data_IF_110448887535
#
_entry.id   IF_110448887535
#
_cell.length_a   1.000
_cell.length_b   1.000
_cell.length_c   1.000
_cell.angle_alpha   90.00
_cell.angle_beta   90.00
_cell.angle_gamma   90.00
#
_symmetry.space_group_name_H-M   'P 1'
#
loop_
_entity.id
_entity.type
_entity.pdbx_description
1 polymer ?
#
# COMPACT_ATOMS: atom_id res chain seq x y z
N UNK A 1 31.10 -19.23 -10.14
CA UNK A 1 31.15 -18.06 -10.92
C UNK A 1 29.74 -17.11 -10.48
N UNK A 2 29.66 -16.10 -9.57
CA UNK A 2 28.71 -15.22 -9.51
C UNK A 2 29.30 -13.88 -10.14
N UNK A 3 28.85 -13.93 -11.22
CA UNK A 3 29.16 -12.44 -12.11
C UNK A 3 29.18 -11.48 -11.19
N UNK A 4 29.81 -10.38 -11.82
CA UNK A 4 29.41 -9.00 -10.84
C UNK A 4 28.47 -8.01 -11.26
N UNK A 5 28.03 -8.31 -12.47
CA UNK A 5 26.37 -8.11 -12.39
C UNK A 5 25.48 -8.46 -11.82
N UNK A 6 25.37 -9.78 -10.73
CA UNK A 6 24.38 -10.31 -9.44
C UNK A 6 24.72 -9.19 -8.90
N UNK A 7 25.24 -8.56 -8.26
CA UNK A 7 25.74 -7.92 -7.01
C UNK A 7 25.13 -6.85 -7.48
N UNK A 8 25.50 -5.74 -8.61
CA UNK A 8 25.05 -4.29 -8.91
C UNK A 8 23.36 -4.59 -9.17
N UNK A 9 22.58 -5.36 -9.55
CA UNK A 9 21.37 -5.61 -9.09
C UNK A 9 20.55 -5.63 -8.16
N UNK A 10 21.05 -6.59 -7.49
CA UNK A 10 20.31 -6.61 -5.79
C UNK A 10 21.17 -5.59 -5.27
N UNK A 11 22.29 -4.57 -5.78
CA UNK A 11 22.30 -3.20 -5.31
C UNK A 11 21.13 -2.27 -5.67
N UNK A 12 20.62 -2.41 -6.91
CA UNK A 12 19.60 -1.92 -7.66
C UNK A 12 18.19 -1.56 -6.48
N UNK A 13 17.66 -2.80 -5.93
CA UNK A 13 16.80 -2.93 -5.29
C UNK A 13 17.03 -2.67 -3.87
N UNK A 14 18.06 -3.02 -3.59
CA UNK A 14 18.37 -2.35 -2.18
C UNK A 14 18.76 -1.03 -1.94
N UNK A 15 19.06 -0.20 -3.63
CA UNK A 15 19.13 1.40 -3.57
C UNK A 15 18.08 1.58 -4.06
N UNK A 16 16.90 0.93 -4.25
CA UNK A 16 15.36 1.92 -4.88
C UNK A 16 15.61 2.87 -3.64
N UNK A 17 15.77 4.25 -4.18
CA UNK A 17 15.63 5.54 -3.37
C UNK A 17 14.58 5.35 -2.14
N UNK A 18 13.48 4.40 -2.99
CA UNK A 18 12.14 4.52 -2.01
C UNK A 18 12.54 3.09 -0.26
N UNK A 19 13.36 1.92 -1.39
CA UNK A 19 13.75 0.64 0.02
C UNK A 19 14.98 1.23 0.56
N UNK A 20 16.19 2.44 -0.11
CA UNK A 20 16.98 3.18 0.74
C UNK A 20 16.42 4.39 1.89
N UNK A 21 15.41 5.24 1.39
CA UNK A 21 14.78 5.85 2.01
C UNK A 21 13.97 5.00 3.38
N UNK A 22 13.74 3.77 3.18
CA UNK A 22 13.03 3.29 4.48
C UNK A 22 14.17 2.40 5.10
N UNK A 23 15.51 2.04 4.60
CA UNK A 23 16.85 1.63 4.92
C UNK A 23 18.12 2.47 5.67
N UNK A 24 18.02 4.06 4.90
CA UNK A 24 19.01 4.69 5.52
C UNK A 24 18.27 6.12 6.47
N UNK A 25 18.79 5.66 7.38
CA UNK A 25 18.63 6.72 8.63
C UNK A 25 20.26 7.62 8.48
N UNK A 26 19.99 8.88 7.87
CA UNK A 26 21.06 9.91 8.27
C UNK A 26 19.83 11.17 7.80
N UNK A 27 19.90 12.21 8.85
CA UNK A 27 19.55 13.44 9.59
C UNK A 27 19.89 14.37 8.32
N UNK A 28 19.11 14.72 7.27
CA UNK A 28 19.64 15.89 6.30
C UNK A 28 19.21 17.21 6.70
N UNK A 29 19.44 17.88 7.85
CA UNK A 29 19.09 19.34 8.39
C UNK A 29 18.86 20.15 7.30
N UNK A 30 17.49 20.41 6.47
CA UNK A 30 17.93 22.18 5.57
C UNK A 30 16.44 22.48 6.56
N UNK A 31 17.21 23.53 7.59
CA UNK A 31 16.64 24.61 8.13
C UNK A 31 15.41 24.95 7.26
N UNK A 32 14.12 24.80 7.72
CA UNK A 32 12.85 25.39 7.43
C UNK A 32 12.74 26.90 8.65
N UNK A 33 12.47 27.98 8.13
CA UNK A 33 11.73 28.92 8.49
C UNK A 33 11.07 29.33 9.64
N UNK A 34 11.06 29.89 10.69
CA UNK A 34 9.70 29.47 11.36
C UNK A 34 8.75 30.11 10.98
N UNK A 35 7.68 29.63 10.92
CA UNK A 35 6.33 30.78 10.41
C UNK A 35 5.32 30.01 12.00
N UNK A 36 5.07 31.45 12.22
CA UNK A 36 3.66 31.45 13.53
C UNK A 36 2.29 31.17 12.54
N UNK A 37 1.14 30.80 13.41
CA UNK A 37 -0.09 30.83 12.76
C UNK A 37 -0.76 29.32 12.42
N UNK A 38 -2.05 28.90 12.80
CA UNK A 38 -3.16 29.33 13.69
C UNK A 38 -3.87 28.80 13.69
N UNK A 39 -5.23 28.61 14.99
CA UNK A 39 -5.92 27.93 15.52
C UNK A 39 -7.06 27.71 14.63
N UNK A 40 -7.09 27.26 13.31
CA UNK A 40 -8.37 27.41 12.51
C UNK A 40 -9.60 26.12 13.28
N UNK A 41 -10.65 26.51 13.65
CA UNK A 41 -11.76 26.90 13.92
C UNK A 41 -12.27 25.11 12.80
N UNK A 42 -12.82 23.91 13.18
CA UNK A 42 -12.96 22.88 12.26
C UNK A 42 -14.65 23.43 12.12
N UNK A 43 -14.68 23.52 10.87
CA UNK A 43 -15.68 23.45 10.08
C UNK A 43 -16.79 22.20 9.68
N UNK A 44 -17.50 22.02 9.37
CA UNK A 44 -18.36 20.61 9.31
C UNK A 44 -18.84 19.70 8.48
N UNK A 45 -18.11 20.43 7.38
CA UNK A 45 -18.40 20.00 6.24
C UNK A 45 -17.34 19.84 5.15
N UNK A 46 -16.79 18.96 5.36
CA UNK A 46 -15.12 18.36 4.14
C UNK A 46 -14.08 18.10 4.77
N UNK A 47 -13.07 17.45 4.27
CA UNK A 47 -12.00 17.44 4.42
C UNK A 47 -10.77 18.43 4.94
N UNK A 48 -11.29 19.97 5.25
CA UNK A 48 -10.67 20.97 5.08
C UNK A 48 -9.67 21.51 3.71
N UNK A 49 -8.89 22.29 4.03
CA UNK A 49 -7.81 22.60 3.05
C UNK A 49 -6.21 21.84 3.81
N UNK A 50 -5.53 21.35 2.66
CA UNK A 50 -4.64 20.81 2.77
C UNK A 50 -3.69 22.07 3.46
N UNK A 51 -2.49 21.41 4.03
CA UNK A 51 -1.55 19.72 4.33
C UNK A 51 -2.89 19.34 5.05
N UNK A 52 -3.39 17.97 4.69
CA UNK A 52 -4.73 16.79 5.59
C UNK A 52 -3.22 15.90 6.72
N UNK A 53 -3.86 15.70 8.07
CA UNK A 53 -3.27 15.60 9.09
C UNK A 53 -3.84 14.17 9.08
N UNK A 54 -2.78 12.53 8.99
CA UNK A 54 -3.53 11.30 9.69
C UNK A 54 -2.75 10.78 10.68
N UNK A 55 -3.33 10.18 11.54
CA UNK A 55 -2.90 9.05 12.68
C UNK A 55 -3.40 8.03 12.65
N UNK A 56 -2.64 6.78 13.20
CA UNK A 56 -2.82 5.49 13.09
C UNK A 56 -1.87 4.58 13.58
N UNK A 57 -1.89 3.82 12.58
CA UNK A 57 -1.22 2.14 12.74
C UNK A 57 -1.23 1.88 11.14
N UNK A 58 -0.40 0.77 10.41
CA UNK A 58 -0.63 0.44 9.59
C UNK A 58 0.39 -0.75 9.23
N UNK A 59 -0.04 -1.72 8.26
CA UNK A 59 0.85 -3.01 8.02
C UNK A 59 1.13 -1.98 6.47
N UNK A 60 2.52 -2.70 6.32
CA UNK A 60 2.91 -2.40 4.85
C UNK A 60 3.89 -3.88 4.46
N UNK A 61 3.12 -4.88 3.36
CA UNK A 61 3.62 -5.44 2.94
C UNK A 61 4.16 -5.52 1.43
N UNK A 62 5.24 -5.64 1.09
CA UNK A 62 5.95 -5.64 -0.32
C UNK A 62 5.96 -7.52 -0.43
N UNK A 63 6.12 -7.44 -2.10
CA UNK A 63 5.94 -8.14 -2.92
C UNK A 63 6.24 -8.03 -3.55
N UNK A 64 7.12 -9.37 -4.43
CA UNK A 64 7.50 -9.77 -5.91
C UNK A 64 6.04 -9.78 -6.76
N UNK A 65 6.04 -8.90 -7.25
CA UNK A 65 4.49 -8.62 -8.37
C UNK A 65 5.21 -8.99 -9.94
N UNK A 66 4.69 -9.83 -10.81
CA UNK A 66 5.21 -9.72 -11.93
C UNK A 66 4.78 -8.80 -12.70
N UNK A 67 6.11 -7.90 -13.85
CA UNK A 67 5.57 -6.89 -14.30
C UNK A 67 4.27 -6.98 -15.49
N UNK A 68 4.07 -8.10 -15.76
CA UNK A 68 3.31 -8.43 -16.45
C UNK A 68 1.12 -7.65 -15.68
N UNK A 69 1.32 -8.34 -14.94
CA UNK A 69 0.15 -7.64 -13.87
C UNK A 69 0.49 -6.31 -13.61
N UNK A 70 1.82 -5.72 -13.45
CA UNK A 70 1.74 -4.21 -12.80
C UNK A 70 1.41 -3.29 -14.47
N UNK A 71 1.94 -4.11 -15.49
CA UNK A 71 1.84 -3.42 -16.22
C UNK A 71 -0.05 -3.25 -16.91
N UNK A 72 -0.70 -3.98 -16.37
CA UNK A 72 -2.52 -3.99 -16.88
C UNK A 72 -2.30 -2.29 -16.03
N UNK A 73 -2.14 -2.01 -14.51
CA UNK A 73 -2.38 -0.74 -14.21
C UNK A 73 -1.93 0.54 -14.87
N UNK A 74 -0.53 0.31 -14.57
CA UNK A 74 0.80 1.24 -15.30
C UNK A 74 0.83 1.62 -16.43
N UNK A 75 0.13 3.24 -16.62
CA UNK A 75 -0.06 3.95 -18.04
C UNK A 75 1.51 3.75 -18.90
N UNK A 76 1.76 3.28 -19.86
CA UNK A 76 2.69 2.70 -20.76
C UNK A 76 3.64 3.78 -20.83
N UNK A 77 3.34 4.90 -20.85
CA UNK A 77 4.43 6.34 -20.36
C UNK A 77 5.06 6.16 -19.23
N UNK A 78 4.86 5.74 -18.46
CA UNK A 78 5.58 5.40 -16.60
C UNK A 78 6.45 4.57 -17.15
N UNK A 79 7.84 4.66 -16.71
CA UNK A 79 8.86 3.28 -17.06
C UNK A 79 8.49 2.56 -15.28
N UNK A 80 8.35 1.36 -15.84
CA UNK A 80 8.20 0.67 -14.07
C UNK A 80 10.01 0.01 -14.31
N UNK A 81 10.11 0.20 -13.23
CA UNK A 81 11.58 -0.27 -12.31
C UNK A 81 10.80 -1.88 -12.18
N UNK A 82 11.87 -2.48 -12.92
CA UNK A 82 11.80 -4.12 -12.77
C UNK A 82 12.76 -4.88 -12.76
N UNK A 83 12.82 -6.06 -12.40
CA UNK A 83 14.23 -6.77 -13.15
C UNK A 83 13.59 -8.59 -12.74
N UNK A 84 14.47 -9.07 -14.21
CA UNK A 84 13.88 -10.71 -14.01
C UNK A 84 12.08 -10.76 -14.64
N UNK A 85 11.14 -9.51 -15.00
CA UNK A 85 9.79 -9.97 -14.52
C UNK A 85 9.21 -9.30 -13.52
N UNK A 86 9.95 -9.18 -12.66
CA UNK A 86 8.97 -8.60 -11.35
C UNK A 86 9.08 -7.15 -11.20
N UNK A 87 8.87 -6.61 -10.35
CA UNK A 87 8.27 -5.17 -9.73
C UNK A 87 8.00 -5.42 -8.08
N UNK A 88 8.65 -4.58 -7.50
CA UNK A 88 8.19 -4.34 -6.03
C UNK A 88 6.66 -3.79 -6.22
N UNK A 89 5.87 -4.59 -5.28
CA UNK A 89 4.42 -4.05 -4.91
C UNK A 89 3.89 -4.35 -3.78
N UNK A 90 2.74 -4.90 -3.48
CA UNK A 90 1.88 -5.17 -2.58
C UNK A 90 1.03 -4.30 -2.18
N UNK A 91 0.94 -4.45 -0.53
CA UNK A 91 -0.26 -3.76 -0.27
C UNK A 91 -0.05 -2.93 0.96
N UNK A 92 -0.84 -1.91 1.43
CA UNK A 92 -1.03 -1.06 2.57
C UNK A 92 -1.63 -0.96 3.35
N UNK A 93 -2.18 -1.64 4.11
CA UNK A 93 -3.29 -1.43 5.25
C UNK A 93 -3.48 -0.66 6.41
N UNK A 94 -4.12 0.47 6.74
CA UNK A 94 -3.97 1.55 7.51
C UNK A 94 -5.17 1.06 8.37
N UNK A 95 -5.44 1.45 9.56
CA UNK A 95 -5.86 1.50 10.61
C UNK A 95 -5.72 3.08 11.09
N UNK A 96 -6.74 4.30 10.63
CA UNK A 96 -6.62 5.70 11.15
C UNK A 96 -7.64 5.69 12.36
N UNK A 97 -7.02 6.45 13.12
CA UNK A 97 -7.91 6.85 14.22
C UNK A 97 -7.95 8.18 14.63
N UNK A 98 -7.44 9.11 13.68
CA UNK A 98 -7.74 10.89 13.78
C UNK A 98 -7.21 10.72 12.20
N UNK A 99 -8.35 11.72 11.41
CA UNK A 99 -8.24 12.25 10.23
C UNK A 99 -9.21 13.39 9.82
N UNK A 100 -8.89 13.78 8.68
CA UNK A 100 -10.32 14.79 8.09
C UNK A 100 -11.44 14.27 8.13
N UNK A 101 -11.69 13.19 7.94
CA UNK A 101 -12.99 12.31 7.72
C UNK A 101 -13.68 11.34 8.87
N UNK A 102 -12.43 11.55 9.80
CA UNK A 102 -13.04 10.63 11.18
C UNK A 102 -11.74 9.38 11.01
N UNK A 103 -12.43 8.59 11.41
CA UNK A 103 -11.76 7.29 12.18
C UNK A 103 -12.11 6.01 10.81
N UNK A 104 -10.98 5.60 9.98
CA UNK A 104 -11.46 4.64 8.75
C UNK A 104 -10.29 3.66 8.54
N UNK A 105 -10.89 2.73 7.59
CA UNK A 105 -9.60 1.76 7.44
C UNK A 105 -9.49 2.15 5.72
N UNK A 106 -8.41 2.19 5.72
CA UNK A 106 -7.74 2.20 4.36
C UNK A 106 -6.75 1.08 3.71
N UNK A 107 -7.43 0.11 2.59
CA UNK A 107 -6.23 -0.78 1.67
C UNK A 107 -6.10 -0.57 0.96
N UNK A 108 -4.43 0.46 0.74
CA UNK A 108 -4.04 0.42 -0.62
C UNK A 108 -3.66 -0.68 -1.37
N UNK A 109 -3.79 -0.85 -3.16
CA UNK A 109 -2.98 -2.27 -3.46
C UNK A 109 -2.20 -1.35 -4.58
N UNK A 110 -0.69 -2.24 -4.41
CA UNK A 110 0.38 -1.34 -4.75
C UNK A 110 0.97 -2.11 -5.91
N UNK A 111 0.63 -1.94 -6.92
CA UNK A 111 0.82 -2.50 -8.84
C UNK A 111 2.71 -2.49 -8.45
N UNK A 112 3.27 -1.60 -8.32
CA UNK A 112 4.56 -1.67 -8.74
C UNK A 112 5.35 -0.37 -8.72
N UNK A 113 6.64 -0.03 -8.42
CA UNK A 113 7.33 0.89 -8.41
C UNK A 113 7.44 1.63 -9.92
N UNK A 114 6.89 2.78 -10.46
CA UNK A 114 7.43 3.69 -11.47
C UNK A 114 8.78 4.45 -11.09
N UNK A 115 9.43 4.63 -12.17
CA UNK A 115 10.06 5.52 -12.37
C UNK A 115 10.09 6.95 -12.99
N UNK A 116 10.04 8.36 -11.81
CA UNK A 116 9.55 9.40 -12.42
C UNK A 116 10.93 10.21 -11.82
N UNK A 117 11.97 10.30 -12.64
CA UNK A 117 13.27 11.16 -12.22
C UNK A 117 13.00 12.56 -11.96
N UNK A 118 13.36 13.13 -10.53
CA UNK A 118 14.65 12.00 -9.99
C UNK A 118 14.55 10.42 -9.32
N UNK A 119 13.21 10.54 -8.93
CA UNK A 119 13.01 9.50 -7.72
C UNK A 119 11.90 8.72 -8.63
N UNK A 120 11.28 7.37 -7.16
CA UNK A 120 10.52 6.39 -8.10
C UNK A 120 9.42 6.76 -7.06
N UNK A 121 8.18 6.54 -7.21
CA UNK A 121 6.58 6.05 -6.63
C UNK A 121 6.21 4.84 -6.72
N UNK A 122 5.77 4.90 -5.66
CA UNK A 122 4.62 3.63 -5.77
C UNK A 122 3.38 4.01 -6.82
N UNK A 123 3.17 3.57 -7.45
CA UNK A 123 1.52 2.87 -8.28
C UNK A 123 0.50 2.10 -7.56
N UNK A 124 -0.44 3.16 -7.37
CA UNK A 124 -1.59 2.30 -6.29
C UNK A 124 -2.63 1.45 -7.29
N UNK A 125 -3.11 0.64 -7.79
CA UNK A 125 -3.95 -0.05 -8.72
C UNK A 125 -5.42 0.05 -8.10
N UNK A 126 -5.21 0.04 -7.06
CA UNK A 126 -6.90 -0.04 -5.82
C UNK A 126 -6.83 1.01 -4.60
N UNK A 127 -7.42 1.55 -3.98
CA UNK A 127 -7.82 2.13 -3.23
C UNK A 127 -8.79 1.63 -1.85
N UNK A 128 -8.68 0.83 -1.25
CA UNK A 128 -10.38 0.28 -0.55
C UNK A 128 -10.95 1.66 1.02
N UNK A 129 -11.58 2.13 1.33
CA UNK A 129 -11.84 2.91 2.18
C UNK A 129 -13.00 2.80 2.87
N UNK A 130 -13.66 2.55 4.52
CA UNK A 130 -14.94 2.31 4.34
C UNK A 130 -15.40 3.38 4.94
N UNK A 131 -14.63 5.17 4.11
CA UNK A 131 -15.36 6.30 4.68
C UNK A 131 -15.93 6.80 3.13
N UNK A 132 -16.72 7.12 2.90
CA UNK A 132 -17.38 7.46 1.29
C UNK A 132 -16.98 8.92 1.31
N UNK A 133 -16.14 9.81 2.19
CA UNK A 133 -15.95 11.00 2.55
C UNK A 133 -14.46 10.99 1.88
N UNK A 134 -13.55 10.11 2.37
CA UNK A 134 -12.42 9.70 2.08
C UNK A 134 -12.29 9.31 0.83
N UNK A 135 -13.06 8.51 0.35
CA UNK A 135 -13.13 7.73 -0.95
C UNK A 135 -13.62 9.36 -1.78
N UNK A 136 -14.49 9.94 -1.94
CA UNK A 136 -14.96 11.00 -2.63
C UNK A 136 -13.27 11.98 -2.96
N UNK A 137 -12.88 12.50 -1.99
CA UNK A 137 -11.51 13.02 -1.58
C UNK A 137 -9.75 12.48 -2.36
N UNK A 138 -10.55 11.25 -2.06
CA UNK A 138 -9.39 10.74 -2.48
C UNK A 138 -9.15 10.66 -4.53
N UNK A 139 -10.54 10.31 -4.66
CA UNK A 139 -10.79 10.90 -6.14
C UNK A 139 -10.68 11.75 -6.60
N UNK A 140 -11.28 12.91 -6.29
CA UNK A 140 -11.38 14.58 -6.35
C UNK A 140 -9.94 15.34 -6.54
N UNK A 141 -9.66 15.11 -4.94
CA UNK A 141 -8.66 16.26 -4.79
C UNK A 141 -7.53 15.51 -4.92
N UNK A 142 -6.93 13.97 -4.29
CA UNK A 142 -5.88 13.27 -4.45
C UNK A 142 -5.63 12.15 -5.73
N UNK A 143 -7.09 12.14 -6.69
CA UNK A 143 -6.79 11.55 -8.10
C UNK A 143 -6.38 9.72 -7.95
N UNK A 144 -6.75 9.37 -6.52
CA UNK A 144 -6.45 7.83 -6.34
C UNK A 144 -7.45 7.16 -7.04
N UNK A 145 -7.83 5.91 -7.49
CA UNK A 145 -8.86 4.55 -7.75
C UNK A 145 -9.20 4.38 -6.36
N UNK A 146 -10.10 4.91 -5.86
CA UNK A 146 -10.36 5.23 -4.68
C UNK A 146 -11.93 4.32 -4.99
N UNK A 147 -12.42 3.30 -3.64
CA UNK A 147 -13.65 2.99 -3.86
C UNK A 147 -14.17 2.68 -2.63
N UNK A 148 -15.47 2.86 -2.34
CA UNK A 148 -15.89 2.35 -0.90
C UNK A 148 -16.49 0.89 -0.66
N UNK A 149 -15.63 0.42 0.60
CA UNK A 149 -15.29 -1.11 0.62
C UNK A 149 -15.61 -0.85 2.52
N UNK A 150 -16.29 -2.33 3.20
CA UNK A 150 -16.37 -3.01 3.85
C UNK A 150 -14.78 -3.59 4.53
N UNK A 151 -14.96 -3.35 6.14
CA UNK A 151 -13.60 -3.93 6.75
C UNK A 151 -14.75 -4.83 8.28
N UNK A 152 -14.57 -6.17 7.73
CA UNK A 152 -15.03 -6.63 8.96
C UNK A 152 -13.97 -7.33 9.70
N UNK A 153 -13.30 -6.64 10.99
CA UNK A 153 -11.99 -7.37 11.87
C UNK A 153 -12.82 -9.00 12.80
N UNK A 154 -12.48 -9.86 13.01
CA UNK A 154 -12.61 -10.66 13.73
C UNK A 154 -11.09 -11.00 14.59
N UNK A 155 -11.03 -11.32 16.11
CA UNK A 155 -9.64 -12.26 16.49
C UNK A 155 -9.93 -13.54 17.00
N UNK A 156 -9.42 -14.29 16.64
CA UNK A 156 -9.44 -15.57 17.02
C UNK A 156 -8.26 -15.85 17.87
N UNK A 157 -8.11 -16.39 18.80
CA UNK A 157 -7.16 -16.85 20.45
C UNK A 157 -6.35 -18.39 18.99
N UNK A 158 -5.02 -18.16 19.14
CA UNK A 158 -4.39 -18.97 18.71
C UNK A 158 -3.85 -20.99 19.81
N UNK A 159 -4.71 -21.79 19.58
CA UNK A 159 -3.34 -22.95 20.12
C UNK A 159 -2.04 -22.83 20.22
N UNK A 160 -1.00 -23.05 21.33
CA UNK A 160 0.21 -22.76 21.20
C UNK A 160 0.66 -23.81 20.42
N UNK A 161 1.22 -23.40 19.25
CA UNK A 161 2.51 -24.57 18.12
C UNK A 161 3.65 -24.66 18.48
N UNK A 162 4.46 -25.50 18.61
CA UNK A 162 5.85 -25.69 18.66
C UNK A 162 6.75 -25.00 17.57
N UNK A 163 7.84 -24.76 17.75
CA UNK A 163 8.50 -23.47 16.75
C UNK A 163 9.03 -24.55 15.97
N UNK A 164 9.30 -24.06 14.63
CA UNK A 164 9.19 -24.64 13.27
C UNK A 164 10.94 -23.74 12.83
N UNK A 165 11.68 -24.37 12.51
CA UNK A 165 12.87 -24.35 12.36
C UNK A 165 13.56 -22.93 10.96
N UNK A 166 12.66 -22.27 10.61
CA UNK A 166 12.97 -20.78 10.20
C UNK A 166 13.50 -19.47 11.16
N UNK A 167 13.34 -20.17 12.37
CA UNK A 167 13.88 -18.94 13.48
C UNK A 167 15.65 -18.59 13.79
N UNK A 168 16.48 -19.48 13.01
CA UNK A 168 17.73 -19.78 12.89
C UNK A 168 18.62 -18.31 12.17
N UNK A 169 18.09 -17.40 11.24
CA UNK A 169 18.91 -16.06 10.68
C UNK A 169 18.25 -15.22 11.47
N UNK A 170 17.01 -15.07 11.96
CA UNK A 170 16.26 -13.74 12.59
C UNK A 170 16.78 -13.93 14.18
N UNK A 171 17.25 -14.90 14.85
CA UNK A 171 17.97 -15.29 16.19
C UNK A 171 19.59 -14.44 16.02
N UNK A 172 20.18 -14.01 15.10
CA UNK A 172 21.38 -13.51 14.68
C UNK A 172 21.38 -11.98 14.42
N UNK A 173 20.02 -11.26 14.46
CA UNK A 173 19.92 -10.19 14.15
C UNK A 173 18.86 -9.55 15.75
N UNK A 174 18.96 -10.28 16.38
CA UNK A 174 18.16 -9.58 17.74
C UNK A 174 16.70 -9.89 17.52
N UNK A 175 15.61 -10.84 16.53
CA UNK A 175 15.10 -10.79 16.58
C UNK A 175 14.16 -11.67 17.00
N UNK A 176 14.17 -12.48 18.51
CA UNK A 176 13.76 -13.21 18.70
C UNK A 176 12.39 -13.30 19.85
N UNK A 177 11.05 -13.83 19.83
CA UNK A 177 10.28 -13.32 20.84
C UNK A 177 10.53 -14.53 21.94
N UNK A 178 9.91 -14.15 23.19
CA UNK A 178 10.43 -14.48 23.98
C UNK A 178 8.92 -16.27 24.41
N UNK A 179 9.54 -17.20 24.65
CA UNK A 179 8.60 -18.51 24.86
C UNK A 179 7.10 -18.46 25.51
N UNK A 180 6.87 -17.13 26.10
CA UNK A 180 5.48 -17.13 26.60
C UNK A 180 3.96 -16.05 26.01
N UNK A 181 4.72 -16.25 24.90
CA UNK A 181 3.83 -14.79 24.07
C UNK A 181 2.30 -15.82 23.20
N UNK A 182 1.07 -15.15 24.39
CA UNK A 182 0.02 -16.11 23.36
C UNK A 182 -0.25 -15.41 22.52
N UNK A 183 -0.29 -15.90 21.15
CA UNK A 183 -0.66 -15.84 19.71
C UNK A 183 -1.85 -15.30 19.47
N UNK A 184 -2.52 -14.39 18.66
CA UNK A 184 -3.83 -14.07 18.38
C UNK A 184 -3.90 -14.19 17.06
N UNK A 185 -4.71 -14.59 16.11
CA UNK A 185 -4.65 -13.79 14.87
C UNK A 185 -6.14 -12.95 14.50
N UNK A 186 -5.03 -12.44 13.60
CA UNK A 186 -7.09 -11.38 13.30
C UNK A 186 -6.88 -11.13 12.09
N UNK A 187 -8.44 -11.42 12.00
CA UNK A 187 -9.13 -11.93 10.33
C UNK A 187 -10.00 -10.50 10.10
N UNK A 188 -9.43 -10.26 8.73
CA UNK A 188 -9.76 -9.33 8.14
C UNK A 188 -10.42 -9.28 6.66
N UNK A 189 -11.72 -9.29 6.83
CA UNK A 189 -13.04 -9.21 5.99
C UNK A 189 -12.44 -8.04 4.91
N UNK A 190 -12.26 -8.01 3.48
CA UNK A 190 -12.40 -6.77 3.08
C UNK A 190 -13.71 -7.63 1.84
N UNK A 191 -15.01 -6.57 1.55
CA UNK A 191 -15.76 -6.83 0.63
C UNK A 191 -15.88 -5.11 -0.08
N UNK A 192 -16.45 -4.51 -0.91
CA UNK A 192 -16.04 -3.65 -2.08
C UNK A 192 -18.19 -3.22 -2.26
N UNK A 193 -18.14 -2.31 -2.44
CA UNK A 193 -20.05 -1.78 -2.41
C UNK A 193 -20.72 -1.44 -1.10
N UNK A 194 -21.32 -0.50 -1.21
CA UNK A 194 -22.19 0.17 -0.60
C UNK A 194 -23.70 -1.21 -0.16
N UNK A 195 -24.17 -1.66 1.23
CA UNK A 195 -25.27 -2.75 0.98
C UNK A 195 -24.76 -4.01 1.24
N UNK A 196 -26.38 -4.60 0.83
CA UNK A 196 -26.43 -5.49 0.73
C UNK A 196 -25.97 -6.63 -0.61
N UNK A 197 -25.50 -5.81 -1.76
CA UNK A 197 -24.60 -5.75 -2.90
C UNK A 197 -23.33 -5.81 -2.68
N UNK A 198 -22.70 -6.28 -1.91
CA UNK A 198 -21.04 -6.01 -1.22
C UNK A 198 -20.53 -6.96 -2.02
N UNK A 199 -19.32 -7.07 -2.60
CA UNK A 199 -18.88 -8.37 -3.32
C UNK A 199 -17.71 -8.41 -2.51
N UNK A 200 -17.50 -9.64 -1.83
CA UNK A 200 -16.09 -10.17 -0.98
C UNK A 200 -14.92 -9.75 -1.94
N UNK A 201 -13.82 -9.40 -1.72
CA UNK A 201 -12.41 -9.18 -2.26
C UNK A 201 -11.57 -10.32 -1.90
N UNK A 202 -11.26 -10.29 -0.41
CA UNK A 202 -10.14 -10.94 0.42
C UNK A 202 -10.37 -11.11 1.59
N UNK A 203 -9.66 -11.82 2.07
CA UNK A 203 -9.65 -12.16 3.74
C UNK A 203 -7.85 -11.98 4.14
N UNK A 204 -7.50 -10.96 4.60
CA UNK A 204 -6.15 -10.92 5.41
C UNK A 204 -5.81 -11.54 6.86
N UNK A 205 -5.16 -12.24 6.90
CA UNK A 205 -5.16 -12.97 8.67
C UNK A 205 -3.94 -12.41 8.64
N UNK A 206 -3.88 -11.29 9.79
CA UNK A 206 -2.65 -10.86 10.61
C UNK A 206 -2.07 -11.91 11.69
N UNK A 207 -0.99 -12.88 11.76
CA UNK A 207 -0.30 -13.27 13.04
C UNK A 207 0.00 -11.87 13.81
N UNK A 208 -1.11 -12.04 15.41
CA UNK A 208 -0.55 -11.00 16.02
C UNK A 208 0.14 -12.01 17.12
N UNK A 209 1.33 -11.52 17.53
CA UNK A 209 1.62 -11.79 18.83
C UNK A 209 1.77 -10.37 19.81
N UNK A 210 0.62 -10.66 20.90
CA UNK A 210 0.53 -9.34 21.75
C UNK A 210 1.41 -9.71 22.55
N UNK A 211 2.67 -8.28 22.60
CA UNK A 211 3.15 -7.98 23.92
C UNK A 211 2.31 -7.88 25.11
N UNK A 212 2.39 -9.09 26.06
CA UNK A 212 1.90 -8.88 27.59
C UNK A 212 1.76 -7.49 27.98
N UNK A 213 1.07 -6.50 28.68
CA UNK A 213 0.90 -5.02 28.61
C UNK A 213 2.13 -4.95 29.90
N UNK A 214 3.19 -5.33 30.24
CA UNK A 214 3.97 -5.01 31.43
C UNK A 214 4.97 -4.98 30.73
N UNK A 215 5.15 -5.06 29.28
CA UNK A 215 6.14 -4.87 28.85
C UNK A 215 6.78 -3.49 27.89
N UNK A 216 8.05 -2.72 28.56
CA UNK A 216 8.34 -1.68 27.79
C UNK A 216 9.23 -2.22 26.69
N UNK A 217 8.78 -3.16 25.96
CA UNK A 217 9.44 -3.70 24.69
C UNK A 217 9.49 -2.73 23.80
N UNK A 218 10.67 -2.44 23.17
CA UNK A 218 11.24 -1.50 22.03
C UNK A 218 10.42 -1.68 20.94
N UNK A 219 9.88 -0.91 20.37
CA UNK A 219 8.55 -1.13 19.45
C UNK A 219 9.01 -0.84 18.15
N UNK A 220 10.33 -0.63 18.09
CA UNK A 220 11.46 -0.38 16.72
C UNK A 220 12.06 0.96 16.71
N UNK A 221 12.74 1.34 15.78
CA UNK A 221 13.15 3.20 15.70
C UNK A 221 12.24 3.56 14.86
N UNK A 222 12.40 5.11 15.33
CA UNK A 222 11.29 6.09 15.01
C UNK A 222 11.89 6.56 13.49
N UNK A 223 11.45 6.35 12.28
CA UNK A 223 11.70 6.82 10.95
C UNK A 223 10.44 8.06 10.64
N UNK A 224 11.55 9.00 9.65
CA UNK A 224 11.08 10.12 9.31
C UNK A 224 11.14 9.90 7.39
N UNK A 225 10.27 9.99 6.89
CA UNK A 225 10.32 9.47 5.22
C UNK A 225 9.58 11.28 4.71
N UNK A 226 10.20 11.60 3.78
CA UNK A 226 9.28 12.07 2.65
C UNK A 226 9.48 11.09 1.84
N UNK A 227 8.17 10.91 0.68
CA UNK A 227 7.49 10.16 -0.34
C UNK A 227 6.82 11.28 -1.26
N UNK A 228 7.57 11.60 -2.63
CA UNK A 228 6.76 12.02 -3.69
C UNK A 228 5.93 10.77 -4.05
N UNK A 229 4.60 11.31 -3.90
CA UNK A 229 3.50 10.70 -4.63
C UNK A 229 2.90 10.79 -6.05
N UNK A 230 2.36 10.05 -6.85
CA UNK A 230 1.89 10.56 -8.18
C UNK A 230 0.44 9.87 -8.06
N UNK A 231 -0.66 9.73 -8.36
CA UNK A 231 -1.72 9.87 -8.84
C UNK A 231 -2.70 10.44 -10.27
N UNK A 232 -3.61 9.90 -10.28
CA UNK A 232 -4.68 10.79 -11.18
C UNK A 232 -4.03 9.66 -13.12
N UNK A 233 -4.59 9.90 -13.91
CA UNK A 233 -5.31 9.11 -14.86
C UNK A 233 -6.37 8.54 -14.61
N UNK A 234 -7.29 8.35 -13.95
CA UNK A 234 -8.69 7.93 -13.53
C UNK A 234 -9.79 8.63 -14.35
N UNK A 235 -10.70 7.58 -14.27
CA UNK A 235 -11.91 8.18 -14.42
C UNK A 235 -12.58 9.68 -13.91
N UNK A 236 -12.17 9.72 -12.52
CA UNK A 236 -12.74 10.37 -11.32
C UNK A 236 -11.26 11.91 -11.89
N UNK A 237 -10.59 11.91 -11.98
CA UNK A 237 -9.42 12.42 -12.42
C UNK A 237 -8.52 12.28 -13.45
N UNK A 238 -8.62 12.62 -14.67
CA UNK A 238 -7.53 12.03 -15.99
C UNK A 238 -6.19 12.83 -15.66
N UNK A 239 -6.10 14.17 -15.06
CA UNK A 239 -4.74 14.73 -15.08
C UNK A 239 -3.85 13.72 -14.06
N UNK A 240 -2.35 13.92 -14.37
CA UNK A 240 -1.20 13.30 -13.30
C UNK A 240 -1.08 14.09 -12.22
N UNK A 241 -1.29 13.82 -11.13
CA UNK A 241 -1.09 14.61 -10.08
C UNK A 241 0.39 14.02 -9.09
N UNK A 242 0.82 15.31 -8.69
CA UNK A 242 2.03 15.33 -7.92
C UNK A 242 1.63 15.70 -6.53
N UNK A 243 2.14 15.46 -5.46
CA UNK A 243 2.23 15.38 -4.09
C UNK A 243 3.16 15.16 -2.81
N UNK A 244 3.07 15.73 -1.86
CA UNK A 244 4.01 14.99 -0.86
C UNK A 244 3.49 14.66 0.27
N UNK A 245 4.26 13.21 0.46
CA UNK A 245 3.42 12.60 1.85
C UNK A 245 4.42 12.09 3.06
N UNK A 246 4.64 12.96 4.07
CA UNK A 246 5.40 13.16 5.14
C UNK A 246 5.23 11.82 6.11
N UNK A 247 5.66 11.04 6.15
CA UNK A 247 5.53 9.84 7.26
C UNK A 247 6.17 10.09 8.48
N UNK A 248 5.80 9.68 9.64
CA UNK A 248 6.66 10.17 10.88
C UNK A 248 5.78 8.57 11.52
N UNK A 249 6.77 7.29 11.83
CA UNK A 249 5.93 6.49 12.46
C UNK A 249 7.46 5.61 13.28
N UNK A 250 7.35 4.53 14.19
CA UNK A 250 7.89 3.55 15.03
C UNK A 250 7.27 2.38 13.65
N UNK A 251 8.64 1.74 13.42
CA UNK A 251 8.82 0.49 12.48
C UNK A 251 9.51 -0.73 12.91
N UNK A 252 8.61 -1.76 12.88
CA UNK A 252 8.58 -3.26 13.17
C UNK A 252 8.83 -4.10 12.05
N UNK A 253 9.52 -5.01 11.66
CA UNK A 253 9.28 -6.37 10.73
C UNK A 253 8.51 -7.14 11.84
N UNK A 254 7.44 -7.67 10.98
CA UNK A 254 6.20 -8.44 11.51
C UNK A 254 5.79 -9.98 10.38
N UNK A 255 5.71 -10.97 10.78
CA UNK A 255 5.10 -12.06 9.71
C UNK A 255 4.31 -11.75 8.89
N UNK A 256 4.72 -11.98 7.77
CA UNK A 256 3.52 -11.36 6.40
C UNK A 256 2.55 -11.96 6.69
N UNK A 257 1.21 -11.58 6.34
CA UNK A 257 0.23 -11.66 6.11
C UNK A 257 -0.32 -12.29 5.13
N UNK A 258 -1.39 -13.36 6.09
CA UNK A 258 -1.34 -14.64 4.64
C UNK A 258 -2.85 -13.64 4.21
N UNK A 259 -3.13 -13.68 3.05
CA UNK A 259 -3.82 -13.49 1.82
C UNK A 259 -4.81 -14.22 1.59
N UNK A 260 -5.89 -14.83 1.37
CA UNK A 260 -7.16 -15.63 0.80
C UNK A 260 -7.97 -14.98 -0.02
N UNK A 261 -8.46 -16.03 -1.18
CA UNK A 261 -9.30 -15.33 -2.10
C UNK A 261 -10.89 -15.35 -1.20
N UNK A 262 -11.97 -14.64 -1.71
CA UNK A 262 -13.16 -14.92 -1.20
C UNK A 262 -13.21 -16.27 -1.64
N UNK A 263 -14.39 -17.09 -0.41
CA UNK A 263 -14.98 -18.21 -1.31
C UNK A 263 -16.23 -18.01 -2.16
N UNK A 264 -15.70 -18.20 -3.25
CA UNK A 264 -17.45 -18.53 -4.23
C UNK A 264 -17.94 -19.68 -4.00
N UNK A 265 -18.62 -19.79 -3.66
CA UNK A 265 -20.15 -20.98 -3.19
C UNK A 265 -19.82 -21.30 -4.72
N UNK A 266 -19.63 -22.52 -4.83
CA UNK A 266 -19.99 -23.33 -6.45
C UNK A 266 -21.83 -23.17 -6.52
N UNK A 267 -22.54 -22.04 -6.22
CA UNK A 267 -23.91 -22.56 -6.56
C UNK A 267 -24.67 -22.09 -8.06
N UNK A 268 -23.91 -22.89 -8.81
CA UNK A 268 -24.55 -22.59 -9.83
C UNK A 268 -23.79 -23.60 -11.17
N UNK A 269 -23.27 -24.75 -10.74
CA UNK A 269 -22.94 -25.61 -11.58
C UNK A 269 -24.56 -26.15 -12.40
N UNK A 270 -24.16 -25.23 -13.55
CA UNK A 270 -25.05 -25.69 -14.98
C UNK A 270 -24.76 -25.36 -16.44
N UNK A 271 -24.75 -25.86 -16.86
CA UNK A 271 -24.82 -25.54 -18.48
C UNK A 271 -23.60 -24.66 -19.84
N UNK A 272 -22.57 -25.22 -19.94
CA UNK A 272 -22.00 -24.87 -21.34
C UNK A 272 -22.91 -24.97 -22.44
N UNK A 273 -23.01 -23.29 -22.40
CA UNK A 273 -23.01 -23.67 -24.41
C UNK A 273 -22.62 -22.49 -24.91
N UNK A 274 -22.54 -22.43 -26.25
CA UNK A 274 -21.30 -21.71 -26.72
C UNK A 274 -22.12 -20.43 -27.27
N UNK A 275 -21.68 -19.29 -27.39
CA UNK A 275 -22.04 -17.94 -28.01
C UNK A 275 -23.11 -17.57 -27.19
N UNK A 276 -22.58 -16.41 -26.64
CA UNK A 276 -22.90 -14.65 -27.46
C UNK A 276 -21.98 -13.71 -26.65
N UNK A 277 -21.51 -12.74 -26.97
CA UNK A 277 -20.41 -11.63 -26.87
C UNK A 277 -21.28 -11.17 -25.85
N UNK A 278 -20.71 -11.42 -24.32
CA UNK A 278 -21.25 -10.43 -23.54
C UNK A 278 -20.60 -9.50 -23.16
N UNK A 279 -20.63 -8.02 -22.98
CA UNK A 279 -20.07 -7.22 -22.56
C UNK A 279 -19.30 -7.36 -21.40
N UNK A 280 -17.88 -8.19 -21.31
CA UNK A 280 -17.08 -8.35 -19.89
C UNK A 280 -17.14 -6.95 -19.04
N UNK A 281 -17.71 -7.68 -17.85
CA UNK A 281 -17.60 -6.34 -16.39
C UNK A 281 -16.33 -6.27 -16.30
N UNK A 282 -15.70 -4.79 -17.23
CA UNK A 282 -14.64 -4.15 -17.28
C UNK A 282 -13.92 -4.38 -15.62
N UNK A 283 -15.30 -3.80 -13.95
CA UNK A 283 -14.95 -4.04 -12.71
C UNK A 283 -13.90 -5.11 -12.21
N UNK A 284 -14.80 -6.24 -12.60
CA UNK A 284 -14.55 -7.58 -11.86
C UNK A 284 -12.96 -8.63 -12.42
N UNK A 285 -12.54 -7.80 -13.89
CA UNK A 285 -11.12 -8.19 -14.26
C UNK A 285 -10.26 -7.19 -13.19
N UNK A 286 -10.67 -5.84 -13.45
CA UNK A 286 -9.80 -4.78 -12.15
C UNK A 286 -9.85 -5.52 -11.06
N UNK A 287 -10.35 -6.13 -10.03
CA UNK A 287 -10.70 -6.72 -9.26
C UNK A 287 -9.73 -7.90 -9.20
N UNK A 288 -10.02 -9.11 -9.71
CA UNK A 288 -9.00 -9.65 -9.73
C UNK A 288 -7.99 -10.04 -10.17
N UNK A 289 -7.27 -8.97 -11.05
CA UNK A 289 -5.70 -8.03 -11.52
C UNK A 289 -5.72 -7.69 -9.95
N UNK A 290 -5.93 -6.82 -8.93
CA UNK A 290 -5.81 -6.20 -7.83
C UNK A 290 -5.34 -7.31 -6.65
N UNK A 291 -6.11 -8.33 -6.88
CA UNK A 291 -6.07 -9.54 -5.45
C UNK A 291 -5.02 -10.54 -6.26
N UNK A 292 -4.89 -10.21 -7.66
CA UNK A 292 -3.21 -10.84 -7.86
C UNK A 292 -2.24 -10.53 -7.33
N UNK A 293 -2.05 -8.86 -7.60
CA UNK A 293 -0.95 -8.07 -6.80
C UNK A 293 -0.84 -8.44 -5.20
N UNK A 294 -1.98 -8.74 -4.54
CA UNK A 294 -2.34 -9.11 -3.26
C UNK A 294 -1.12 -10.65 -2.92
N UNK A 295 -1.42 -11.63 -3.57
CA UNK A 295 -1.74 -12.76 -3.32
C UNK A 295 -0.11 -13.31 -4.37
N UNK A 296 0.72 -12.13 -4.70
CA UNK A 296 1.97 -12.54 -5.23
C UNK A 296 2.72 -12.43 -3.97
N UNK A 297 4.19 -13.14 -4.43
CA UNK A 297 5.20 -13.69 -3.55
C UNK A 297 5.60 -12.86 -2.29
N UNK A 298 5.49 -12.75 -0.81
CA UNK A 298 5.37 -11.85 0.32
C UNK A 298 7.22 -11.75 0.37
N UNK A 299 7.86 -10.86 0.43
CA UNK A 299 9.06 -10.67 1.31
C UNK A 299 9.30 -10.11 2.19
N UNK A 300 8.66 -8.83 2.38
CA UNK A 300 8.89 -8.23 3.71
C UNK A 300 7.49 -7.42 4.32
N UNK A 301 7.23 -7.72 5.50
CA UNK A 301 6.01 -7.16 5.97
C UNK A 301 6.35 -5.96 7.40
N UNK A 302 6.21 -4.91 7.28
CA UNK A 302 6.66 -4.20 8.11
C UNK A 302 5.12 -3.06 8.74
N UNK A 303 5.31 -3.26 10.23
CA UNK A 303 4.02 -2.92 10.79
C UNK A 303 4.95 -1.31 11.28
N UNK A 304 3.83 -0.24 10.96
CA UNK A 304 3.97 1.35 11.51
C UNK A 304 3.15 1.50 12.42
N UNK A 305 3.56 1.63 13.87
CA UNK A 305 3.37 1.61 15.11
C UNK A 305 3.37 3.72 15.12
N UNK A 306 2.41 4.21 15.63
CA UNK A 306 2.59 5.47 16.44
C UNK A 306 2.34 6.55 14.96
N UNK A 307 1.69 5.97 13.80
CA UNK A 307 1.50 6.71 12.41
C UNK A 307 1.45 7.82 12.46
N UNK A 308 2.42 9.22 11.77
CA UNK A 308 1.09 10.24 11.52
C UNK A 308 2.04 10.64 9.90
N UNK A 309 0.94 10.70 9.24
CA UNK A 309 0.44 11.30 7.68
C UNK A 309 0.62 12.73 7.37
N UNK A 310 1.32 13.01 7.06
CA UNK A 310 0.83 14.40 6.33
C UNK A 310 1.24 14.53 4.85
N UNK A 311 -0.14 14.85 4.03
CA UNK A 311 -0.32 14.90 2.63
C UNK A 311 -0.36 16.43 2.46
N UNK A 312 0.05 17.08 1.77
CA UNK A 312 0.92 18.07 1.07
C UNK A 312 -0.80 18.10 -0.29
N UNK A 313 -0.98 19.67 -0.44
CA UNK A 313 -1.63 19.92 -1.45
C UNK A 313 -1.21 19.19 -3.02
N UNK A 314 -1.91 18.67 -3.77
CA UNK A 314 -1.47 17.59 -5.19
C UNK A 314 -1.88 19.19 -6.23
N UNK A 315 -0.08 19.28 -7.06
CA UNK A 315 -0.10 19.21 -8.21
C UNK A 315 -0.30 19.03 -9.34
N UNK A 316 -1.02 19.79 -10.26
CA UNK A 316 -0.76 18.97 -11.61
C UNK A 316 0.60 18.81 -12.31
N UNK A 317 1.12 17.39 -13.12
CA UNK A 317 2.06 18.10 -13.39
C UNK A 317 2.09 18.01 -15.26
N UNK A 318 2.66 19.31 -15.83
CA UNK A 318 2.20 19.11 -17.10
C UNK A 318 2.42 18.28 -18.15
N UNK A 319 1.89 17.94 -18.98
CA UNK A 319 2.40 16.67 -20.32
C UNK A 319 3.47 17.14 -20.97
N UNK A 320 4.26 16.78 -20.65
CA UNK A 320 5.66 17.59 -21.67
C UNK A 320 5.48 16.57 -23.25
N UNK A 321 5.70 18.14 -24.35
CA UNK A 321 5.16 18.27 -25.42
C UNK A 321 5.60 16.63 -25.84
N UNK A 322 5.16 15.92 -27.00
CA UNK A 322 6.38 14.68 -27.77
C UNK A 322 7.58 15.42 -27.98
N UNK A 323 8.12 15.01 -27.50
CA UNK A 323 9.93 15.01 -28.24
C UNK A 323 10.31 14.80 -30.03
N UNK A 324 10.84 15.94 -30.07
CA UNK A 324 10.41 16.32 -31.78
C UNK A 324 11.52 15.60 -32.34
N UNK A 325 12.13 14.15 -31.90
CA UNK A 325 12.69 13.11 -32.49
C UNK A 325 11.46 12.04 -33.18
N UNK A 326 10.42 12.41 -33.31
CA UNK A 326 9.65 11.53 -34.05
C UNK A 326 9.06 12.75 -35.70
N UNK A 327 9.44 13.23 -35.98
CA UNK A 327 9.50 14.02 -36.76
C UNK A 327 10.30 14.12 -38.52
N UNK A 328 11.33 13.44 -38.19
CA UNK A 328 12.71 12.98 -39.24
C UNK A 328 12.24 11.28 -39.81
N UNK A 329 11.29 10.97 -39.67
CA UNK A 329 11.06 9.88 -40.27
C UNK A 329 9.58 9.31 -40.86
N UNK A 330 9.77 10.52 -41.40
CA UNK A 330 8.49 10.29 -42.89
C UNK A 330 9.22 10.40 -44.07
#
# INVERSE_FOLDING_TARGET
MITNETCTILFQWVFSPFLLQLLVDEPFDFGSPKTMEAKEINSPLGYGKAPWMFKGSALYQLHLVKSETARAFIPKDFRLVEAFGYTLGGFFLANYEDSPAGIFDELVVIAGIVWNPPTSCAWAARVLVNSDEACIHGRKDVGLPSQVAKFSKKITALPKTTESRFGGFLNMIGMADSPDTTSSCMNIRVSEGNGEAAKDICSINLGTTLPQPDSNKWIGPVIKISLPSFSGRTEYNPHLLKYSCQIECRVRAVPAAKISRPFVSDVDGRNSSEGESSEIDTGEDKRNLSLSVMLSKPILALEFSCLKMKVDDPTIVPESPPSETSILSL
#
